data_IF_716819755182
#
_entry.id   IF_716819755182
#
_cell.length_a   1.000
_cell.length_b   1.000
_cell.length_c   1.000
_cell.angle_alpha   90.00
_cell.angle_beta   90.00
_cell.angle_gamma   90.00
#
_symmetry.space_group_name_H-M   'P 1'
#
loop_
_entity.id
_entity.type
_entity.pdbx_description
1 polymer ?
#
# COMPACT_ATOMS: atom_id res chain seq x y z
N UNK A 1 -20.87 18.08 11.58
CA UNK A 1 -20.29 19.09 10.72
C UNK A 1 -20.60 18.74 9.24
N UNK A 2 -20.78 18.99 8.35
CA UNK A 2 -20.99 17.72 7.06
C UNK A 2 -20.02 18.36 6.37
N UNK A 3 -19.10 17.32 6.59
CA UNK A 3 -17.99 17.87 5.26
C UNK A 3 -18.45 17.99 3.60
N UNK A 4 -18.35 19.17 3.66
CA UNK A 4 -18.52 19.31 1.95
C UNK A 4 -18.20 17.81 1.50
N UNK A 5 -19.37 17.79 0.61
CA UNK A 5 -18.71 16.73 -0.89
C UNK A 5 -18.10 17.56 -1.81
N UNK A 6 -16.47 17.38 -1.75
CA UNK A 6 -15.90 17.97 -2.76
C UNK A 6 -16.09 17.15 -4.12
N UNK A 7 -16.81 17.47 -4.89
CA UNK A 7 -17.58 17.05 -6.10
C UNK A 7 -16.27 17.27 -7.61
N UNK A 8 -15.18 17.09 -6.80
CA UNK A 8 -14.07 17.13 -7.95
C UNK A 8 -13.53 15.63 -7.65
N UNK A 9 -13.60 15.17 -9.13
CA UNK A 9 -12.98 13.76 -9.77
C UNK A 9 -11.24 13.93 -9.32
N UNK A 10 -11.07 12.82 -8.41
CA UNK A 10 -9.57 12.94 -8.21
C UNK A 10 -8.89 12.34 -9.58
N UNK A 11 -7.46 12.59 -9.87
CA UNK A 11 -7.23 11.96 -11.19
C UNK A 11 -6.24 11.08 -10.76
N UNK A 12 -5.29 11.90 -9.17
CA UNK A 12 -4.37 10.65 -8.50
C UNK A 12 -4.41 10.90 -7.11
N UNK A 13 -4.27 9.70 -6.38
CA UNK A 13 -4.32 10.09 -4.58
C UNK A 13 -3.65 11.45 -4.21
N UNK A 14 -2.79 11.42 -4.56
CA UNK A 14 -1.34 13.27 -4.29
C UNK A 14 -3.05 14.48 -4.87
N UNK A 15 -4.13 14.47 -5.41
CA UNK A 15 -5.24 15.20 -5.60
C UNK A 15 -5.87 15.14 -3.75
N UNK A 16 -5.71 14.57 -3.43
CA UNK A 16 -6.23 14.82 -1.93
C UNK A 16 -5.81 15.79 -1.06
N UNK A 17 -6.64 16.73 -0.57
CA UNK A 17 -6.29 17.72 0.18
C UNK A 17 -5.40 17.58 1.58
N UNK A 18 -5.46 16.21 1.75
CA UNK A 18 -4.90 15.78 3.25
C UNK A 18 -3.80 15.13 2.74
N UNK A 19 -2.79 14.82 1.42
CA UNK A 19 -1.87 14.11 1.38
C UNK A 19 -0.79 15.18 0.73
N UNK A 20 0.13 15.37 1.78
CA UNK A 20 0.99 15.80 1.18
C UNK A 20 2.42 15.34 0.67
N UNK A 21 2.52 14.69 0.03
CA UNK A 21 3.95 14.02 -0.66
C UNK A 21 3.81 14.48 -2.37
N UNK A 22 4.69 14.57 -2.25
CA UNK A 22 5.64 15.22 -3.63
C UNK A 22 5.79 14.38 -4.78
N UNK A 23 4.98 14.54 -5.92
CA UNK A 23 4.98 13.92 -7.09
C UNK A 23 6.43 13.35 -7.25
N UNK A 24 7.20 13.60 -7.22
CA UNK A 24 8.69 12.82 -7.33
C UNK A 24 9.02 11.43 -6.56
N UNK A 25 8.42 11.49 -5.25
CA UNK A 25 8.64 10.74 -4.55
C UNK A 25 7.43 9.60 -4.95
N UNK A 26 6.76 9.82 -5.20
CA UNK A 26 5.62 8.62 -5.89
C UNK A 26 6.49 8.24 -7.16
N UNK A 27 6.88 8.71 -7.71
CA UNK A 27 7.38 8.10 -9.01
C UNK A 27 8.13 7.74 -9.14
N UNK A 28 9.63 7.67 -7.83
CA UNK A 28 10.97 7.29 -7.48
C UNK A 28 10.32 6.16 -7.08
N UNK A 29 8.78 5.67 -6.49
CA UNK A 29 8.55 4.56 -5.41
C UNK A 29 8.04 3.53 -6.89
N UNK A 30 7.15 4.06 -7.79
CA UNK A 30 6.77 3.67 -9.03
C UNK A 30 7.54 3.15 -10.04
N UNK A 31 8.84 3.90 -10.05
CA UNK A 31 9.99 3.31 -10.79
C UNK A 31 10.92 2.03 -10.49
N UNK A 32 11.14 2.33 -8.63
CA UNK A 32 11.54 1.20 -7.97
C UNK A 32 10.72 0.03 -7.82
N UNK A 33 9.37 0.12 -8.20
CA UNK A 33 8.44 -1.08 -8.51
C UNK A 33 8.74 -2.20 -10.14
N UNK A 34 9.16 -0.91 -10.79
CA UNK A 34 9.35 -1.56 -12.68
C UNK A 34 10.39 -1.95 -12.38
N UNK A 35 11.58 -1.39 -11.77
CA UNK A 35 12.68 -1.95 -11.98
C UNK A 35 12.96 -3.67 -11.03
N UNK A 36 11.57 -3.87 -10.18
CA UNK A 36 12.16 -4.30 -9.21
C UNK A 36 11.51 -5.99 -10.12
N UNK A 37 10.27 -5.66 -10.69
CA UNK A 37 9.60 -6.39 -11.33
C UNK A 37 10.12 -6.86 -12.60
N UNK A 38 11.16 -6.24 -13.10
CA UNK A 38 12.03 -6.37 -14.50
C UNK A 38 11.10 -5.96 -15.65
N UNK A 39 10.17 -5.50 -15.31
CA UNK A 39 9.02 -5.22 -16.57
C UNK A 39 9.38 -3.50 -17.32
N UNK A 40 10.45 -3.56 -17.77
CA UNK A 40 10.93 -2.77 -18.85
C UNK A 40 9.87 -2.08 -19.98
N UNK A 41 10.14 -0.90 -20.59
CA UNK A 41 9.67 -0.47 -21.43
C UNK A 41 10.50 -0.92 -23.14
N UNK A 42 10.32 -0.88 -24.34
CA UNK A 42 10.93 -1.65 -25.38
C UNK A 42 12.03 -0.37 -25.30
N UNK A 43 13.36 -0.50 -25.80
CA UNK A 43 14.31 0.27 -25.95
C UNK A 43 14.38 0.44 -27.34
N UNK A 44 14.28 1.77 -28.12
CA UNK A 44 14.34 2.37 -28.68
C UNK A 44 15.62 2.69 -29.48
N UNK A 45 16.43 1.72 -30.41
CA UNK A 45 17.59 2.38 -31.15
C UNK A 45 17.91 2.87 -32.67
N UNK A 46 18.65 3.14 -33.55
CA UNK A 46 18.98 3.87 -34.38
C UNK A 46 19.42 2.41 -34.82
N UNK A 47 19.27 2.19 -36.50
CA UNK A 47 20.00 0.57 -36.84
C UNK A 47 21.13 1.66 -38.52
N UNK A 48 22.07 0.78 -38.75
CA UNK A 48 22.83 1.17 -39.40
C UNK A 48 22.23 2.26 -41.18
N UNK A 49 20.84 1.56 -40.73
CA UNK A 49 20.20 2.36 -42.11
C UNK A 49 19.22 3.71 -41.61
N UNK A 50 19.77 4.47 -40.48
CA UNK A 50 19.05 5.67 -39.74
C UNK A 50 17.81 5.00 -39.48
N UNK A 51 17.16 3.79 -39.49
CA UNK A 51 15.69 3.96 -38.92
C UNK A 51 15.56 3.36 -37.20
N UNK A 52 14.37 3.83 -36.96
CA UNK A 52 14.08 3.73 -35.41
C UNK A 52 13.85 1.90 -35.16
N UNK A 53 13.97 1.15 -34.97
CA UNK A 53 13.33 -0.10 -34.78
C UNK A 53 13.39 -0.31 -32.64
N UNK A 54 12.22 -0.88 -32.60
CA UNK A 54 12.16 -1.19 -31.01
C UNK A 54 12.29 -2.50 -30.88
N UNK A 55 13.78 -2.56 -29.39
CA UNK A 55 13.58 -4.35 -29.26
C UNK A 55 13.43 -4.96 -27.40
N UNK A 56 12.97 -5.45 -27.09
CA UNK A 56 12.41 -6.10 -25.27
C UNK A 56 13.54 -5.55 -24.85
N UNK A 57 13.44 -5.23 -23.67
CA UNK A 57 14.75 -4.78 -22.67
C UNK A 57 14.89 -6.10 -22.00
N UNK A 58 15.71 -6.87 -22.47
CA UNK A 58 16.61 -8.00 -21.64
C UNK A 58 17.71 -7.28 -20.02
N UNK A 59 16.52 -7.15 -19.07
CA UNK A 59 17.22 -6.86 -17.55
C UNK A 59 18.20 -7.99 -17.18
N UNK A 60 18.95 -7.73 -16.81
CA UNK A 60 19.66 -8.75 -15.85
C UNK A 60 18.94 -9.07 -14.42
N UNK A 61 18.03 -8.43 -14.05
CA UNK A 61 16.81 -8.39 -12.52
C UNK A 61 18.14 -8.35 -11.69
N UNK A 62 19.07 -7.90 -11.47
CA UNK A 62 20.35 -7.56 -10.41
C UNK A 62 19.53 -6.87 -9.25
N UNK A 63 18.31 -5.99 -9.35
CA UNK A 63 17.83 -5.35 -8.31
C UNK A 63 16.99 -6.45 -7.76
N UNK A 64 16.25 -7.57 -7.93
CA UNK A 64 15.74 -8.53 -7.39
C UNK A 64 16.53 -9.56 -6.54
N UNK A 65 17.54 -9.73 -7.46
CA UNK A 65 18.10 -10.79 -6.48
C UNK A 65 18.88 -9.99 -5.49
N UNK A 66 19.61 -8.88 -5.39
CA UNK A 66 19.95 -8.08 -4.44
C UNK A 66 18.56 -7.57 -3.44
N UNK A 67 17.70 -7.72 -3.42
CA UNK A 67 16.62 -7.64 -2.65
C UNK A 67 16.18 -9.17 -2.06
N UNK A 68 16.25 -10.10 -2.81
CA UNK A 68 16.06 -11.04 -2.07
C UNK A 68 17.30 -11.36 -1.04
N UNK A 69 18.49 -11.42 -1.57
CA UNK A 69 19.80 -11.65 -0.36
C UNK A 69 19.72 -11.01 0.93
N UNK A 70 18.98 -9.42 0.26
CA UNK A 70 18.98 -8.81 1.64
C UNK A 70 18.24 -8.92 2.82
N UNK A 71 16.68 -9.24 1.95
CA UNK A 71 15.31 -9.99 2.84
C UNK A 71 15.75 -11.38 3.64
N UNK A 72 16.91 -12.13 3.12
CA UNK A 72 17.47 -13.49 3.64
C UNK A 72 18.47 -13.12 4.74
N UNK A 73 19.52 -12.13 4.55
CA UNK A 73 20.27 -11.67 5.65
C UNK A 73 19.31 -10.89 6.70
N UNK A 74 19.06 -10.13 6.57
CA UNK A 74 17.97 -9.26 7.44
C UNK A 74 16.95 -10.06 8.63
N UNK A 75 16.57 -11.24 7.47
CA UNK A 75 15.44 -12.22 8.30
C UNK A 75 15.59 -13.50 8.74
N UNK A 76 16.97 -13.90 8.40
CA UNK A 76 16.72 -15.54 8.20
C UNK A 76 17.07 -16.13 10.10
N UNK A 77 17.61 -15.29 10.80
CA UNK A 77 17.33 -15.52 12.00
C UNK A 77 15.92 -15.52 13.04
N UNK A 78 14.83 -15.32 12.49
CA UNK A 78 13.95 -14.51 12.63
C UNK A 78 13.90 -13.27 14.23
N UNK A 79 12.70 -12.73 14.06
CA UNK A 79 12.45 -11.88 14.61
C UNK A 79 12.17 -13.12 16.45
N UNK A 80 12.32 -12.56 17.85
CA UNK A 80 11.86 -12.44 18.66
C UNK A 80 11.24 -11.84 19.28
N UNK A 81 9.71 -11.64 19.51
CA UNK A 81 9.26 -10.51 20.27
C UNK A 81 8.96 -10.95 21.65
N UNK A 82 9.70 -10.40 22.43
CA UNK A 82 9.53 -10.40 23.93
C UNK A 82 8.82 -9.25 24.51
N UNK A 83 7.35 -9.67 25.35
CA UNK A 83 6.61 -9.12 26.41
C UNK A 83 6.73 -9.21 27.79
N UNK A 84 6.98 -8.37 28.58
CA UNK A 84 7.32 -8.44 30.01
C UNK A 84 6.83 -9.75 30.93
N UNK A 85 6.94 -10.24 31.44
CA UNK A 85 6.55 -11.48 31.80
C UNK A 85 4.88 -11.11 32.93
N UNK A 86 4.99 -10.05 33.30
CA UNK A 86 3.75 -9.43 34.17
C UNK A 86 2.77 -9.55 33.57
N UNK A 87 2.46 -10.15 32.18
CA UNK A 87 1.52 -9.84 31.56
C UNK A 87 1.43 -10.75 30.43
N UNK A 88 1.10 -12.03 31.16
CA UNK A 88 1.35 -13.13 30.83
C UNK A 88 0.04 -13.64 29.46
N UNK A 89 -0.74 -12.97 29.96
CA UNK A 89 -2.01 -13.12 29.35
C UNK A 89 -1.71 -12.45 28.02
N UNK A 90 -1.26 -10.88 28.28
CA UNK A 90 -1.18 -10.55 27.02
C UNK A 90 0.17 -11.25 25.84
N UNK A 91 0.82 -12.04 26.44
CA UNK A 91 1.61 -12.44 25.55
C UNK A 91 1.54 -13.43 24.62
N UNK A 92 0.76 -14.37 25.30
CA UNK A 92 -0.35 -15.53 24.81
C UNK A 92 -1.07 -15.18 23.79
N UNK A 93 -1.94 -13.63 24.26
CA UNK A 93 -2.85 -13.46 22.88
C UNK A 93 -1.92 -12.74 21.67
N UNK A 94 -0.61 -11.64 22.11
CA UNK A 94 0.09 -11.61 20.88
C UNK A 94 0.61 -12.69 19.56
N UNK A 95 1.12 -13.52 20.68
CA UNK A 95 2.05 -15.13 20.25
C UNK A 95 0.86 -15.66 19.24
N UNK A 96 -0.50 -15.70 20.03
CA UNK A 96 -1.24 -16.22 18.47
C UNK A 96 -1.31 -15.25 17.70
N UNK A 97 -1.57 -14.23 18.13
CA UNK A 97 -1.95 -13.65 16.77
C UNK A 97 -1.30 -13.35 15.74
N UNK A 98 0.01 -13.70 16.53
CA UNK A 98 1.09 -13.83 15.41
C UNK A 98 1.18 -15.26 14.49
N UNK A 99 1.05 -16.18 15.21
CA UNK A 99 1.07 -17.04 14.66
C UNK A 99 -0.17 -17.84 14.23
N UNK A 100 -1.00 -17.04 14.37
CA UNK A 100 -2.62 -17.52 13.35
C UNK A 100 -2.56 -16.63 11.57
N UNK A 101 -1.77 -15.21 11.82
CA UNK A 101 -1.31 -14.55 10.49
C UNK A 101 -0.30 -15.08 10.24
N UNK A 102 0.53 -16.12 10.37
CA UNK A 102 1.97 -16.61 9.75
C UNK A 102 3.11 -15.21 9.82
N UNK A 103 3.03 -14.49 10.54
CA UNK A 103 3.77 -13.33 10.40
C UNK A 103 4.90 -13.32 10.16
N UNK A 104 5.65 -14.41 10.66
CA UNK A 104 7.53 -14.19 10.04
C UNK A 104 7.57 -14.75 9.10
N UNK A 105 6.48 -15.50 8.44
CA UNK A 105 6.80 -16.16 6.76
C UNK A 105 6.09 -15.13 5.90
N UNK A 106 5.02 -14.47 6.57
CA UNK A 106 4.59 -13.27 5.33
C UNK A 106 5.79 -12.27 5.46
N UNK A 107 5.79 -11.72 6.73
CA UNK A 107 7.11 -10.50 6.84
C UNK A 107 8.19 -10.81 6.13
N UNK A 108 8.79 -11.77 5.90
CA UNK A 108 10.06 -12.18 4.84
C UNK A 108 9.66 -11.96 3.51
N UNK A 109 8.59 -12.52 2.82
CA UNK A 109 7.91 -12.63 1.58
C UNK A 109 8.02 -10.94 1.08
N UNK A 110 7.68 -9.93 2.80
CA UNK A 110 7.45 -8.47 2.07
C UNK A 110 8.41 -7.93 2.12
N UNK A 111 9.39 -7.82 3.06
CA UNK A 111 10.64 -7.72 3.13
C UNK A 111 11.68 -7.55 2.30
N UNK A 112 11.31 -8.66 1.29
CA UNK A 112 11.80 -8.28 0.15
C UNK A 112 11.39 -7.44 -0.77
N UNK A 113 10.51 -6.84 -1.18
CA UNK A 113 9.53 -5.90 -1.81
C UNK A 113 10.04 -4.54 -1.17
N UNK A 114 9.73 -4.53 0.33
CA UNK A 114 10.12 -3.34 1.24
C UNK A 114 11.83 -3.04 0.77
N UNK A 115 12.51 -4.00 0.28
CA UNK A 115 14.18 -3.57 0.38
C UNK A 115 13.98 -2.85 -0.92
N UNK A 116 13.35 -3.09 -2.10
CA UNK A 116 13.31 -2.51 -3.65
C UNK A 116 12.29 -0.96 -3.49
N UNK A 117 10.63 -0.78 -2.55
CA UNK A 117 10.22 0.03 -2.54
C UNK A 117 10.66 0.88 -1.50
N UNK A 118 10.93 0.65 -0.79
CA UNK A 118 11.50 1.74 0.76
C UNK A 118 10.33 1.76 2.05
N UNK A 119 9.00 0.99 1.46
CA UNK A 119 8.16 0.77 2.76
C UNK A 119 7.79 -0.17 3.06
N UNK A 120 7.05 -0.85 4.12
CA UNK A 120 6.11 -1.47 4.61
C UNK A 120 5.45 -1.35 5.62
N UNK A 121 4.14 -1.50 5.81
CA UNK A 121 2.75 -1.28 6.72
C UNK A 121 2.14 -2.33 7.19
N UNK A 122 2.07 -2.63 8.33
CA UNK A 122 1.12 -3.86 8.78
C UNK A 122 0.24 -3.18 9.00
N UNK A 123 -1.03 -3.68 8.42
CA UNK A 123 -2.29 -3.11 9.35
C UNK A 123 -3.22 -4.30 10.12
N UNK A 124 -3.16 -4.16 11.02
CA UNK A 124 -4.33 -5.12 11.86
C UNK A 124 -5.41 -4.28 11.68
N UNK A 125 -6.34 -5.54 11.79
CA UNK A 125 -8.06 -5.10 11.31
C UNK A 125 -8.72 -7.02 11.94
N UNK A 126 -10.30 -6.45 12.45
CA UNK A 126 -10.78 -7.42 13.22
C UNK A 126 -11.47 -8.51 12.08
N UNK A 127 -11.49 -9.27 11.63
CA UNK A 127 -12.37 -10.24 10.85
C UNK A 127 -12.87 -11.24 12.11
N UNK A 128 -14.18 -11.50 11.75
CA UNK A 128 -14.87 -12.65 12.36
C UNK A 128 -14.36 -13.38 13.57
N UNK A 129 -13.84 -12.53 14.85
CA UNK A 129 -13.45 -11.50 15.97
C UNK A 129 -11.98 -12.23 15.98
N UNK A 130 -11.22 -12.42 15.12
CA UNK A 130 -9.67 -12.71 15.18
C UNK A 130 -9.15 -11.45 14.94
N UNK A 131 -8.07 -11.42 15.15
CA UNK A 131 -7.13 -10.14 14.92
C UNK A 131 -6.31 -10.63 13.12
N UNK A 132 -6.71 -10.07 12.22
CA UNK A 132 -5.91 -10.10 11.05
C UNK A 132 -5.22 -9.12 10.73
N UNK A 133 -3.98 -9.85 9.40
CA UNK A 133 -2.91 -8.81 9.09
C UNK A 133 -2.85 -8.50 7.43
N UNK A 134 -3.66 -7.29 7.30
CA UNK A 134 -2.92 -6.53 6.28
C UNK A 134 -1.64 -6.16 5.88
N UNK A 135 -1.25 -6.23 4.77
CA UNK A 135 0.11 -5.91 4.10
C UNK A 135 -0.29 -4.62 2.99
N UNK A 136 0.62 -3.83 3.24
CA UNK A 136 0.70 -2.40 3.02
C UNK A 136 1.91 -1.93 2.13
N UNK A 137 2.18 -1.60 0.81
CA UNK A 137 3.60 -1.52 0.53
C UNK A 137 3.51 -0.17 -0.01
N UNK A 138 4.88 0.42 -0.25
CA UNK A 138 5.31 1.61 -0.47
C UNK A 138 4.31 2.65 -1.09
N UNK A 139 3.64 2.10 -2.17
CA UNK A 139 2.57 2.63 -3.20
C UNK A 139 0.84 2.84 -2.78
N UNK A 140 0.54 2.04 -1.69
CA UNK A 140 -0.45 2.05 -1.27
C UNK A 140 -0.88 2.69 0.49
N UNK A 141 0.86 2.96 1.14
CA UNK A 141 0.04 3.88 1.89
C UNK A 141 1.15 5.26 2.11
N UNK A 142 0.41 6.41 2.17
CA UNK A 142 0.66 7.41 2.66
C UNK A 142 0.73 8.39 3.56
N UNK A 143 1.88 8.71 4.09
CA UNK A 143 1.87 9.22 5.44
C UNK A 143 1.21 10.75 5.51
N UNK A 144 0.76 11.07 6.30
CA UNK A 144 -0.22 12.15 6.22
C UNK A 144 0.68 13.12 7.69
N UNK A 145 0.97 12.55 8.56
CA UNK A 145 2.00 13.14 9.47
C UNK A 145 3.13 12.40 9.83
N UNK A 146 4.77 12.69 9.52
CA UNK A 146 5.59 11.98 10.26
C UNK A 146 6.50 12.93 10.51
N UNK A 147 7.50 12.62 11.52
CA UNK A 147 8.59 12.90 11.85
C UNK A 147 9.88 12.29 11.35
N UNK A 148 11.10 12.47 11.65
CA UNK A 148 11.89 11.59 11.28
C UNK A 148 12.15 10.19 12.13
N UNK A 149 11.21 10.21 13.06
CA UNK A 149 11.09 8.72 13.84
C UNK A 149 10.56 8.23 13.69
N UNK A 150 8.99 8.71 13.67
CA UNK A 150 7.75 7.75 13.43
C UNK A 150 7.03 8.48 12.64
N UNK A 151 5.43 7.44 12.07
CA UNK A 151 4.97 8.34 11.19
C UNK A 151 3.52 8.13 12.11
N UNK A 152 2.41 8.94 12.82
CA UNK A 152 1.65 9.32 13.95
C UNK A 152 0.42 8.93 12.96
N UNK A 153 -0.19 9.51 11.52
CA UNK A 153 -1.07 9.51 10.63
C UNK A 153 -1.00 8.94 9.07
N UNK A 154 -1.55 8.39 8.77
CA UNK A 154 -1.48 7.72 7.41
C UNK A 154 -2.58 7.35 6.83
N UNK A 155 -2.75 7.35 5.14
CA UNK A 155 -4.15 6.88 4.42
C UNK A 155 -3.48 5.32 3.81
N UNK A 156 -4.08 4.38 3.77
CA UNK A 156 -4.09 3.22 3.36
C UNK A 156 -4.84 2.99 1.72
N UNK A 157 -4.60 2.98 0.86
CA UNK A 157 -5.49 3.05 -0.19
C UNK A 157 -5.47 1.59 -0.69
N UNK A 158 -6.52 0.88 -1.22
CA UNK A 158 -7.48 -0.36 -1.24
C UNK A 158 -7.77 -0.47 -2.90
N UNK A 159 -7.65 -0.93 -3.64
CA UNK A 159 -8.36 -1.08 -4.78
C UNK A 159 -8.87 -2.30 -5.41
N UNK A 160 -9.82 -2.22 -5.71
CA UNK A 160 -10.89 -3.30 -5.91
C UNK A 160 -11.74 -2.94 -7.25
N UNK A 161 -12.25 -4.35 -8.59
CA UNK A 161 -12.78 -3.73 -9.66
C UNK A 161 -13.81 -4.53 -9.46
N UNK A 162 -14.69 -4.30 -10.16
CA UNK A 162 -16.60 -4.96 -10.42
C UNK A 162 -16.98 -4.94 -11.76
N UNK A 163 -17.20 -5.70 -12.15
CA UNK A 163 -18.38 -6.04 -13.00
C UNK A 163 -19.54 -5.02 -13.64
N UNK A 164 -20.02 -4.49 -13.78
CA UNK A 164 -21.43 -3.66 -13.73
C UNK A 164 -21.77 -3.09 -15.50
N UNK A 165 -22.78 -3.90 -15.79
CA UNK A 165 -23.36 -3.66 -16.86
C UNK A 165 -22.77 -4.48 -17.58
N UNK A 166 -21.44 -5.35 -17.35
CA UNK A 166 -20.38 -5.59 -18.90
C UNK A 166 -19.27 -4.98 -18.59
N UNK A 167 -19.18 -3.37 -17.95
CA UNK A 167 -17.76 -3.07 -17.73
C UNK A 167 -16.94 -2.77 -16.40
N UNK A 168 -15.81 -2.98 -16.38
CA UNK A 168 -14.92 -2.86 -15.52
C UNK A 168 -15.27 -1.74 -14.39
N UNK A 169 -15.46 -1.49 -13.55
CA UNK A 169 -15.27 -0.07 -12.97
C UNK A 169 -14.48 -0.57 -11.68
N UNK A 170 -13.55 0.77 -11.52
CA UNK A 170 -12.22 0.77 -10.63
C UNK A 170 -13.17 1.19 -9.36
N UNK A 171 -12.59 0.98 -8.32
CA UNK A 171 -12.99 1.88 -7.00
C UNK A 171 -11.74 1.53 -5.87
N UNK A 172 -11.46 2.67 -5.61
CA UNK A 172 -10.73 2.82 -4.62
C UNK A 172 -10.91 3.41 -3.51
N UNK A 173 -11.07 2.72 -2.29
CA UNK A 173 -11.19 2.86 -1.02
C UNK A 173 -9.66 3.49 -0.17
N UNK A 174 -10.05 4.56 0.46
CA UNK A 174 -9.48 5.47 1.08
C UNK A 174 -9.22 5.23 2.42
N UNK A 175 -8.30 4.94 3.19
CA UNK A 175 -8.98 4.72 4.63
C UNK A 175 -7.97 5.87 5.43
N UNK A 176 -8.28 6.34 5.87
CA UNK A 176 -7.35 7.30 7.02
C UNK A 176 -7.79 7.13 8.11
N UNK A 177 -6.14 6.77 9.39
CA UNK A 177 -6.01 6.97 10.48
C UNK A 177 -5.15 8.09 11.00
N UNK A 178 -6.26 8.70 11.65
CA UNK A 178 -6.12 10.32 12.39
C UNK A 178 -6.20 10.32 13.35
N UNK A 179 -5.29 10.98 14.34
CA UNK A 179 -5.56 11.59 15.89
C UNK A 179 -6.00 13.20 15.93
N UNK A 180 -6.91 12.49 16.85
CA UNK A 180 -7.81 13.93 16.76
C UNK A 180 -7.51 14.04 18.24
N UNK A 181 -6.51 14.99 18.45
CA UNK A 181 -5.77 14.87 20.16
C UNK A 181 -5.56 13.60 21.05
N UNK A 182 -6.55 13.13 21.46
CA UNK A 182 -6.33 11.91 22.09
C UNK A 182 -6.83 10.65 21.63
N UNK A 183 -8.06 10.54 20.82
CA UNK A 183 -8.72 9.87 20.28
C UNK A 183 -8.66 9.39 19.09
N UNK A 184 -7.99 8.32 18.57
CA UNK A 184 -7.88 8.15 17.06
C UNK A 184 -8.91 7.47 16.66
N UNK A 185 -8.90 8.06 14.89
CA UNK A 185 -10.22 8.21 14.63
C UNK A 185 -9.50 7.11 13.03
N UNK A 186 -10.51 6.52 12.95
CA UNK A 186 -10.65 5.92 11.45
C UNK A 186 -11.53 6.29 10.52
N UNK A 187 -11.47 6.57 9.79
CA UNK A 187 -12.34 7.17 8.55
C UNK A 187 -12.28 6.91 7.34
N UNK A 188 -13.29 5.98 6.78
CA UNK A 188 -13.34 6.03 4.76
C UNK A 188 -13.81 6.80 4.15
N UNK A 189 -13.07 6.86 2.51
CA UNK A 189 -13.92 7.27 1.80
C UNK A 189 -13.74 6.56 0.77
N UNK A 190 -14.47 6.46 -0.55
CA UNK A 190 -14.44 5.34 -1.34
C UNK A 190 -14.51 6.09 -2.63
N UNK A 191 -13.84 5.82 -3.93
CA UNK A 191 -13.84 6.23 -4.66
C UNK A 191 -14.39 5.62 -6.16
N UNK A 192 -14.73 5.87 -7.22
CA UNK A 192 -15.40 5.24 -8.43
C UNK A 192 -14.91 5.79 -9.77
N UNK A 193 -14.03 5.23 -10.71
CA UNK A 193 -13.49 5.57 -11.69
C UNK A 193 -13.88 4.24 -12.85
N UNK A 194 -14.26 4.80 -14.19
CA UNK A 194 -14.50 3.93 -15.01
C UNK A 194 -13.18 3.83 -15.85
N UNK A 195 -12.23 4.73 -15.16
CA UNK A 195 -10.71 4.64 -16.32
C UNK A 195 -9.69 4.35 -14.85
N UNK A 196 -8.64 3.18 -15.49
CA UNK A 196 -7.70 2.51 -14.71
C UNK A 196 -6.75 3.50 -14.06
N UNK A 197 -6.83 4.61 -15.07
CA UNK A 197 -5.56 5.54 -14.34
C UNK A 197 -6.15 6.64 -13.48
N UNK A 198 -7.08 6.49 -12.97
CA UNK A 198 -7.89 7.33 -12.08
C UNK A 198 -8.68 7.30 -10.81
N UNK A 199 -8.36 7.98 -10.10
CA UNK A 199 -8.83 7.63 -8.72
C UNK A 199 -10.44 7.73 -8.61
N UNK A 200 -10.96 8.88 -9.61
CA UNK A 200 -12.56 9.08 -9.52
C UNK A 200 -12.81 10.14 -8.82
N UNK A 201 -14.58 9.60 -8.72
CA UNK A 201 -15.12 10.69 -7.75
C UNK A 201 -15.45 9.62 -6.46
N UNK A 202 -15.84 10.55 -5.88
CA UNK A 202 -16.28 10.05 -4.47
C UNK A 202 -17.64 9.64 -4.70
N UNK A 203 -17.97 8.43 -3.92
CA UNK A 203 -19.22 7.26 -3.80
C UNK A 203 -19.73 7.13 -2.38
N UNK A 204 -20.76 6.92 -2.00
CA UNK A 204 -21.43 6.46 -0.69
C UNK A 204 -20.74 5.63 -0.44
N UNK A 205 -19.91 4.42 0.43
CA UNK A 205 -19.28 3.04 1.51
C UNK A 205 -20.31 2.55 0.73
N UNK A 206 -21.45 2.71 1.04
CA UNK A 206 -22.59 2.18 1.01
C UNK A 206 -22.74 0.79 -0.30
N UNK A 207 -22.27 1.06 -1.43
CA UNK A 207 -22.37 0.76 -2.32
C UNK A 207 -21.82 -0.46 -2.54
N UNK A 208 -20.61 -0.38 -1.60
CA UNK A 208 -19.65 -1.45 -1.95
C UNK A 208 -19.27 -2.32 -0.42
N UNK A 209 -19.79 -1.60 0.41
CA UNK A 209 -19.64 -1.87 1.89
C UNK A 209 -20.25 -1.44 3.02
N UNK A 210 -21.48 -2.37 2.85
CA UNK A 210 -22.12 -2.16 4.50
C UNK A 210 -21.63 -2.37 5.87
N UNK A 211 -22.05 -1.21 6.59
CA UNK A 211 -21.74 -1.22 7.96
C UNK A 211 -20.28 -0.33 8.24
N UNK A 212 -19.23 0.65 7.11
CA UNK A 212 -18.04 0.97 7.52
C UNK A 212 -18.35 2.32 7.65
N UNK A 213 -18.12 2.92 8.83
CA UNK A 213 -18.08 4.13 8.95
C UNK A 213 -17.74 5.40 8.26
N UNK A 214 -18.49 6.27 7.81
CA UNK A 214 -18.59 7.12 7.14
C UNK A 214 -18.44 8.37 7.57
N UNK A 215 -17.14 9.32 7.29
CA UNK A 215 -17.19 10.98 7.85
C UNK A 215 -16.51 11.86 6.46
#
# INVERSE_FOLDING_TARGET
MVAQITDKELQTVLDHPKIHLSQDEVNRIRENFTIYSGKHPQIEYLNSMRKKVKRDFEGLNMTKVACEFMAIIVFNEQCEINISEEQKEAKEFVEKVLEDNKFIKNLSVYLEAMFATGGLVVRPYVDNGRVEFSWCLADTFFPLKSNTNDISEGVITSRSIRSEGGKEIYYTLMEFHEWNGNDYTITNELYRSDRKEVVGRRVPLNMLYEGLAET
#
